data_IF_229757288249
#
_entry.id   IF_229757288249
#
_cell.length_a   1.000
_cell.length_b   1.000
_cell.length_c   1.000
_cell.angle_alpha   90.00
_cell.angle_beta   90.00
_cell.angle_gamma   90.00
#
_symmetry.space_group_name_H-M   'P 1'
#
loop_
_entity.id
_entity.type
_entity.pdbx_description
1 polymer ?
#
# COMPACT_ATOMS: atom_id res chain seq x y z
N UNK A 1 9.36 -5.24 22.61
CA UNK A 1 10.72 -5.02 21.74
C UNK A 1 10.09 -4.57 20.19
N UNK A 2 10.52 -3.23 19.96
CA UNK A 2 10.17 -2.92 18.38
C UNK A 2 10.59 -4.45 17.23
N UNK A 3 9.59 -4.42 16.63
CA UNK A 3 9.72 -5.52 15.52
C UNK A 3 11.17 -4.72 14.50
N UNK A 4 12.11 -5.78 14.21
CA UNK A 4 13.09 -5.44 13.10
C UNK A 4 12.31 -4.55 12.05
N UNK A 5 12.69 -4.06 10.95
CA UNK A 5 11.84 -3.12 9.93
C UNK A 5 12.12 -4.21 8.57
N UNK A 6 12.83 -5.22 8.94
CA UNK A 6 12.64 -6.19 7.64
C UNK A 6 11.80 -7.27 7.83
N UNK A 7 11.62 -7.14 9.52
CA UNK A 7 10.56 -8.56 9.88
C UNK A 7 9.18 -7.80 9.57
N UNK A 8 8.98 -6.56 10.16
CA UNK A 8 7.80 -5.80 10.11
C UNK A 8 7.27 -5.68 8.54
N UNK A 9 8.49 -5.45 7.34
CA UNK A 9 7.57 -5.57 6.14
C UNK A 9 7.64 -6.59 5.95
N UNK A 10 8.26 -7.65 5.97
CA UNK A 10 8.01 -8.97 5.89
C UNK A 10 6.55 -9.55 6.05
N UNK A 11 5.79 -9.21 7.37
CA UNK A 11 4.67 -9.24 8.15
C UNK A 11 3.49 -8.98 6.99
N UNK A 12 3.42 -7.37 7.09
CA UNK A 12 2.73 -6.71 6.07
C UNK A 12 2.64 -7.22 4.79
N UNK A 13 3.80 -7.42 4.03
CA UNK A 13 3.47 -8.15 2.74
C UNK A 13 2.95 -9.42 2.96
N UNK A 14 2.89 -9.85 3.70
CA UNK A 14 2.45 -11.62 3.59
C UNK A 14 1.10 -11.39 4.18
N UNK A 15 0.25 -10.04 4.57
CA UNK A 15 -0.61 -9.94 5.45
C UNK A 15 -2.16 -9.52 3.97
N UNK A 16 -0.88 -9.13 3.08
CA UNK A 16 -1.20 -8.49 1.61
C UNK A 16 -1.02 -9.73 0.66
N UNK A 17 -0.96 -10.81 0.91
CA UNK A 17 -1.31 -11.95 0.03
C UNK A 17 -0.22 -12.32 -0.93
N UNK A 18 1.15 -11.59 -0.73
CA UNK A 18 2.14 -12.18 -1.13
C UNK A 18 2.40 -13.45 -1.56
N UNK A 19 1.75 -14.85 -0.44
CA UNK A 19 2.42 -16.01 -0.60
C UNK A 19 1.16 -16.38 -1.63
N UNK A 20 0.29 -15.86 -2.07
CA UNK A 20 -0.89 -16.56 -2.57
C UNK A 20 -0.51 -17.14 -4.17
N UNK A 21 0.06 -16.19 -4.28
CA UNK A 21 0.87 -16.63 -6.24
C UNK A 21 1.97 -16.87 -6.43
N UNK A 22 3.08 -17.63 -6.86
CA UNK A 22 4.24 -17.43 -7.49
C UNK A 22 4.69 -16.40 -7.35
N UNK A 23 4.43 -15.81 -8.62
CA UNK A 23 4.62 -14.55 -9.03
C UNK A 23 4.81 -13.44 -7.55
N UNK A 24 3.87 -13.09 -6.64
CA UNK A 24 3.72 -12.95 -5.49
C UNK A 24 4.89 -12.98 -4.49
N UNK A 25 5.05 -14.01 -4.78
CA UNK A 25 6.21 -14.89 -3.54
C UNK A 25 7.80 -14.19 -3.67
N UNK A 26 7.67 -13.51 -5.24
CA UNK A 26 8.92 -13.02 -5.73
C UNK A 26 9.33 -11.78 -4.38
N UNK A 27 8.33 -10.93 -4.09
CA UNK A 27 8.19 -9.61 -3.24
C UNK A 27 9.08 -9.93 -2.01
N UNK A 28 8.93 -11.78 -2.14
CA UNK A 28 9.71 -11.99 -0.50
C UNK A 28 11.15 -12.57 -1.23
N UNK A 29 11.30 -13.50 -1.89
CA UNK A 29 12.64 -13.73 -2.14
C UNK A 29 13.56 -13.19 -3.30
N UNK A 30 13.27 -12.55 -4.14
CA UNK A 30 13.90 -11.62 -4.86
C UNK A 30 14.43 -10.37 -3.51
N UNK A 31 15.71 -10.21 -3.20
CA UNK A 31 16.24 -9.38 -2.53
C UNK A 31 16.10 -7.67 -2.85
N UNK A 32 16.11 -7.58 -3.86
CA UNK A 32 16.67 -6.27 -4.77
C UNK A 32 14.58 -5.50 -4.29
N UNK A 33 14.25 -6.44 -4.93
CA UNK A 33 12.44 -5.88 -4.61
C UNK A 33 12.08 -5.70 -3.04
N UNK A 34 12.36 -6.53 -2.23
CA UNK A 34 12.72 -7.16 -0.95
C UNK A 34 12.88 -5.75 0.04
N UNK A 35 13.91 -5.00 -0.48
CA UNK A 35 14.79 -4.19 -0.31
C UNK A 35 14.16 -2.79 -0.77
N UNK A 36 13.43 -2.38 -1.49
CA UNK A 36 12.42 -1.40 -2.49
C UNK A 36 11.44 -1.32 -1.36
N UNK A 37 10.49 -2.60 -1.19
CA UNK A 37 9.51 -2.67 0.14
C UNK A 37 10.14 -2.51 1.27
N UNK A 38 11.08 -2.26 2.14
CA UNK A 38 11.84 -1.78 3.06
C UNK A 38 11.96 -0.31 3.13
N UNK A 39 12.26 0.35 2.11
CA UNK A 39 12.53 1.10 1.67
C UNK A 39 11.12 2.05 1.72
N UNK A 40 10.34 1.65 0.84
CA UNK A 40 8.63 2.09 0.92
C UNK A 40 8.05 2.29 2.71
N UNK A 41 8.66 0.87 3.42
CA UNK A 41 8.13 1.08 5.11
C UNK A 41 8.76 1.83 5.76
N UNK A 42 10.42 2.08 5.41
CA UNK A 42 10.95 3.70 6.10
C UNK A 42 10.28 4.49 5.45
N UNK A 43 9.88 5.24 4.15
CA UNK A 43 9.21 6.23 4.27
C UNK A 43 7.69 6.45 4.40
N UNK A 44 7.23 5.14 5.12
CA UNK A 44 5.74 5.32 5.18
C UNK A 44 6.11 5.85 7.24
N UNK A 45 6.75 5.28 7.63
CA UNK A 45 7.51 5.83 9.13
C UNK A 45 8.03 7.06 9.46
N UNK A 46 8.60 7.53 8.47
CA UNK A 46 8.99 8.80 8.48
C UNK A 46 7.59 10.38 7.75
N UNK A 47 6.86 9.33 7.36
CA UNK A 47 5.54 10.19 6.88
C UNK A 47 5.84 11.41 5.82
N UNK A 48 6.53 11.26 5.15
CA UNK A 48 7.28 11.93 4.10
C UNK A 48 6.44 11.33 2.76
N UNK A 49 5.23 11.81 2.06
CA UNK A 49 4.49 11.76 1.12
C UNK A 49 5.36 11.63 -0.23
N UNK A 50 6.41 12.70 -0.65
CA UNK A 50 7.63 12.07 -1.69
C UNK A 50 8.71 11.31 -1.36
N UNK A 51 9.09 10.59 -0.15
CA UNK A 51 9.92 9.83 -0.11
C UNK A 51 8.80 8.51 -0.61
N UNK A 52 7.77 8.44 0.02
CA UNK A 52 6.11 7.28 -0.54
C UNK A 52 6.63 7.02 -1.90
N UNK A 53 6.44 8.77 -2.71
CA UNK A 53 6.52 8.43 -4.10
C UNK A 53 7.32 8.12 -4.85
N UNK A 54 8.74 8.20 -4.41
CA UNK A 54 9.97 8.43 -4.76
C UNK A 54 10.24 6.54 -4.87
N UNK A 55 10.15 5.76 -4.00
CA UNK A 55 9.65 4.60 -3.04
C UNK A 55 8.96 3.50 -3.79
N UNK A 56 7.36 4.01 -4.25
CA UNK A 56 6.91 3.45 -5.14
C UNK A 56 7.52 3.80 -6.94
N UNK A 57 7.59 4.51 -6.91
CA UNK A 57 8.60 4.93 -8.07
C UNK A 57 9.54 3.41 -8.46
N UNK A 58 10.57 3.68 -7.45
CA UNK A 58 11.59 2.54 -7.52
C UNK A 58 11.04 1.10 -7.62
N UNK A 59 9.77 0.80 -7.05
CA UNK A 59 9.45 -0.46 -7.08
C UNK A 59 8.60 -0.70 -8.73
N UNK A 60 7.70 0.80 -8.96
CA UNK A 60 7.24 0.16 -9.95
C UNK A 60 8.42 0.00 -10.80
N UNK A 61 9.35 1.02 -11.50
CA UNK A 61 10.38 0.60 -12.48
C UNK A 61 11.28 -0.67 -12.59
N UNK A 62 11.57 -1.59 -11.28
CA UNK A 62 12.26 -2.52 -11.24
C UNK A 62 11.44 -3.80 -11.46
N UNK A 63 9.80 -3.71 -10.94
CA UNK A 63 8.95 -4.73 -11.77
C UNK A 63 8.58 -5.06 -12.77
N UNK A 64 8.60 -3.37 -13.89
CA UNK A 64 8.47 -3.39 -14.63
C UNK A 64 9.69 -4.07 -15.67
N UNK A 65 10.84 -4.01 -15.03
CA UNK A 65 12.13 -4.24 -15.54
C UNK A 65 12.43 -5.92 -15.60
N UNK A 66 11.64 -6.64 -14.91
CA UNK A 66 11.32 -7.94 -15.11
C UNK A 66 10.24 -8.28 -15.22
N UNK A 67 9.63 -6.99 -16.26
CA UNK A 67 8.34 -8.17 -16.75
C UNK A 67 7.20 -8.32 -16.18
N UNK A 68 7.38 -7.57 -14.64
CA UNK A 68 5.89 -8.17 -13.71
C UNK A 68 5.64 -7.05 -13.21
N UNK A 69 5.16 -5.74 -14.11
CA UNK A 69 4.41 -4.71 -13.41
C UNK A 69 3.00 -4.90 -12.84
N UNK A 70 3.04 -6.16 -13.09
CA UNK A 70 1.43 -6.25 -11.78
C UNK A 70 1.86 -6.36 -10.46
N UNK A 71 3.01 -6.61 -10.45
CA UNK A 71 3.53 -7.01 -8.73
C UNK A 71 3.59 -5.33 -8.11
N UNK A 72 3.30 -4.50 -8.71
CA UNK A 72 3.21 -3.05 -8.20
C UNK A 72 2.01 -2.94 -7.52
N UNK A 73 0.87 -3.58 -7.61
CA UNK A 73 -0.41 -3.18 -6.88
C UNK A 73 0.00 -3.68 -5.40
N UNK A 74 1.40 -4.78 -5.21
CA UNK A 74 1.18 -4.87 -3.52
C UNK A 74 1.85 -4.09 -2.78
N UNK A 75 2.78 -2.86 -3.52
CA UNK A 75 3.20 -1.61 -3.27
C UNK A 75 1.51 -0.59 -2.96
N UNK A 76 0.83 -0.39 -4.20
CA UNK A 76 -0.39 0.11 -3.36
C UNK A 76 -0.98 0.10 -2.67
N UNK A 77 -1.04 -1.52 -2.26
CA UNK A 77 -1.66 -2.48 -1.10
C UNK A 77 -1.15 -2.16 0.15
N UNK A 78 0.10 -1.74 -0.23
CA UNK A 78 1.08 -1.65 1.34
C UNK A 78 0.77 -0.19 1.90
N UNK A 79 -0.30 0.54 1.11
CA UNK A 79 0.41 1.80 1.48
C UNK A 79 -1.13 2.00 1.85
N UNK A 80 -2.14 1.48 0.94
CA UNK A 80 -3.68 1.95 0.92
C UNK A 80 -4.38 0.84 2.65
N UNK A 81 -3.80 -0.35 2.71
CA UNK A 81 -4.43 -1.17 3.69
C UNK A 81 -3.21 -0.77 5.21
N UNK A 82 -3.24 0.81 5.72
CA UNK A 82 -2.33 1.22 6.49
C UNK A 82 -3.36 1.91 7.75
N UNK A 83 -2.41 2.07 8.69
CA UNK A 83 -4.04 3.08 9.66
C UNK A 83 -4.00 4.01 8.77
N UNK A 84 -3.31 5.12 8.34
CA UNK A 84 -4.01 5.94 7.39
C UNK A 84 -5.21 5.69 6.51
N UNK A 85 -5.82 4.65 6.64
CA UNK A 85 -7.07 4.24 6.11
C UNK A 85 -7.88 3.99 6.97
N UNK A 86 -8.91 5.00 6.98
CA UNK A 86 -10.36 4.67 8.24
C UNK A 86 -10.67 3.39 8.15
N UNK A 87 -11.27 3.19 9.67
CA UNK A 87 -11.89 1.58 9.86
C UNK A 87 -13.50 1.98 9.63
N UNK A 88 -13.57 3.31 9.64
CA UNK A 88 -14.94 3.35 9.24
C UNK A 88 -15.24 4.64 8.57
N UNK A 89 -15.85 4.92 7.91
CA UNK A 89 -16.48 6.56 7.21
C UNK A 89 -18.09 6.65 7.44
N UNK A 90 -18.49 7.05 8.65
CA UNK A 90 -19.59 7.05 8.64
C UNK A 90 -20.69 8.23 7.70
N UNK A 91 -22.07 8.11 7.35
CA UNK A 91 -22.60 8.98 6.70
C UNK A 91 -22.33 9.96 6.73
N UNK A 92 -22.24 10.74 5.40
CA UNK A 92 -22.59 12.40 5.39
C UNK A 92 -23.50 12.82 6.45
N UNK A 93 -23.22 13.86 7.39
CA UNK A 93 -24.07 14.39 7.66
C UNK A 93 -24.76 16.05 7.51
N UNK A 94 -25.33 16.10 6.31
CA UNK A 94 -25.97 17.13 6.10
C UNK A 94 -26.73 18.31 7.53
N UNK A 95 -25.73 19.71 7.21
CA UNK A 95 -25.83 20.15 8.37
C UNK A 95 -27.03 21.58 8.10
N UNK A 96 -27.52 22.15 9.03
CA UNK A 96 -28.51 23.17 8.64
C UNK A 96 -28.05 24.57 7.82
N UNK A 97 -26.81 24.73 7.19
CA UNK A 97 -26.65 25.58 6.19
C UNK A 97 -25.77 25.11 5.21
N UNK A 98 -26.51 23.88 5.00
CA UNK A 98 -26.09 23.13 3.57
C UNK A 98 -24.71 22.39 3.87
N UNK A 99 -23.60 22.78 4.76
CA UNK A 99 -22.57 22.10 4.98
C UNK A 99 -23.11 20.91 4.81
N UNK A 100 -21.90 19.99 4.16
CA UNK A 100 -21.58 18.37 4.85
C UNK A 100 -20.47 18.12 5.66
N UNK A 101 -21.30 17.12 7.10
CA UNK A 101 -19.82 16.82 7.88
C UNK A 101 -19.32 15.42 7.30
N UNK A 102 -18.43 15.30 7.14
CA UNK A 102 -17.39 14.06 7.21
C UNK A 102 -16.85 13.21 8.06
N UNK A 103 -17.64 12.47 9.01
CA UNK A 103 -16.57 11.49 10.14
C UNK A 103 -15.91 10.60 9.69
N UNK A 104 -14.28 10.16 10.11
CA UNK A 104 -14.30 9.23 10.17
C UNK A 104 -13.62 8.61 10.96
N UNK A 105 -13.59 7.66 11.26
CA UNK A 105 -12.90 6.73 12.67
C UNK A 105 -11.32 5.97 12.03
N UNK A 106 -10.58 6.23 12.48
CA UNK A 106 -8.85 5.60 12.92
C UNK A 106 -8.69 4.64 13.64
N UNK A 107 -7.91 3.88 13.42
CA UNK A 107 -7.86 2.81 14.73
C UNK A 107 -6.80 3.49 15.46
N UNK A 108 -6.21 4.70 15.23
CA UNK A 108 -5.51 5.31 16.17
C UNK A 108 -5.61 6.53 15.85
N UNK A 109 -4.53 7.55 16.20
CA UNK A 109 -4.26 9.12 15.85
C UNK A 109 -3.47 8.83 14.83
N UNK A 110 -4.18 9.58 13.94
CA UNK A 110 -3.08 9.78 12.50
C UNK A 110 -2.80 11.36 12.03
N UNK A 111 -2.24 11.69 11.41
CA UNK A 111 -1.23 12.75 10.88
C UNK A 111 -2.52 12.76 9.42
N UNK A 112 -2.57 14.42 8.85
CA UNK A 112 -2.52 14.53 7.65
C UNK A 112 -2.09 14.11 6.60
N UNK A 113 -0.46 13.59 6.55
CA UNK A 113 0.12 13.40 5.77
C UNK A 113 -0.14 11.84 5.82
N UNK A 114 -0.47 10.81 6.86
CA UNK A 114 -0.73 9.65 6.95
C UNK A 114 -2.00 9.21 6.14
N UNK A 115 -2.59 9.89 6.17
CA UNK A 115 -4.36 10.33 5.75
C UNK A 115 -4.22 10.84 4.07
N UNK A 116 -3.31 11.57 3.43
CA UNK A 116 -2.68 11.84 2.35
C UNK A 116 -2.45 10.34 1.66
N UNK A 117 -1.54 9.91 2.05
CA UNK A 117 -0.41 9.00 1.58
C UNK A 117 -1.26 7.68 1.37
N UNK A 118 -2.51 7.18 2.38
CA UNK A 118 -3.33 6.41 2.44
C UNK A 118 -4.27 6.66 1.36
N UNK A 119 -4.64 7.54 0.82
CA UNK A 119 -5.81 8.00 0.09
C UNK A 119 -5.02 8.07 -1.53
N UNK A 120 -3.75 8.24 -1.34
CA UNK A 120 -3.14 8.56 -2.54
C UNK A 120 -2.93 7.01 -2.96
N UNK A 121 -2.45 5.88 -1.99
CA UNK A 121 -2.49 4.58 -2.17
C UNK A 121 -3.65 4.38 -2.80
N UNK A 122 -4.85 4.14 -2.18
CA UNK A 122 -6.41 3.93 -2.42
C UNK A 122 -6.13 4.41 -4.19
N UNK A 123 -5.76 5.42 -4.33
CA UNK A 123 -6.29 5.79 -5.89
C UNK A 123 -5.51 5.05 -6.95
N UNK A 124 -4.16 4.71 -6.67
CA UNK A 124 -3.39 4.04 -7.32
C UNK A 124 -3.84 2.55 -7.35
N UNK A 125 -3.98 2.01 -6.01
CA UNK A 125 -4.99 0.62 -6.00
C UNK A 125 -6.31 0.37 -7.05
N UNK A 126 -7.02 1.25 -6.69
CA UNK A 126 -8.01 1.70 -7.39
C UNK A 126 -7.87 1.43 -9.02
N UNK A 127 -7.35 2.13 -9.95
CA UNK A 127 -6.60 2.50 -10.40
C UNK A 127 -6.34 0.85 -11.33
N UNK A 128 -4.98 -0.23 -10.87
CA UNK A 128 -5.05 -1.22 -11.33
C UNK A 128 -5.60 -2.36 -10.51
N UNK A 129 -6.03 -2.12 -9.94
CA UNK A 129 -6.82 -3.71 -8.94
C UNK A 129 -7.15 -5.07 -10.27
N UNK A 130 -7.87 -4.28 -11.01
CA UNK A 130 -8.89 -5.58 -11.97
C UNK A 130 -7.99 -6.15 -13.12
N UNK A 131 -6.90 -5.61 -13.75
CA UNK A 131 -6.16 -5.45 -14.47
C UNK A 131 -4.96 -6.44 -13.95
N UNK A 132 -4.39 -5.86 -12.98
CA UNK A 132 -3.22 -6.47 -12.14
C UNK A 132 -3.60 -7.64 -11.20
N UNK A 133 -4.71 -7.87 -10.80
CA UNK A 133 -4.91 -9.15 -10.19
C UNK A 133 -5.53 -10.07 -11.19
N UNK A 134 -5.83 -9.34 -12.46
CA UNK A 134 -5.90 -11.13 -13.42
C UNK A 134 -4.68 -11.27 -13.99
N UNK A 135 -3.75 -10.61 -13.93
CA UNK A 135 -2.56 -11.27 -14.55
C UNK A 135 -1.66 -12.00 -13.22
N UNK A 136 -2.11 -11.34 -12.51
CA UNK A 136 -1.58 -11.93 -10.43
C UNK A 136 -1.84 -13.56 -10.88
N UNK A 137 -3.12 -13.43 -10.79
CA UNK A 137 -3.52 -15.30 -11.05
C UNK A 137 -4.08 -15.78 -12.25
N UNK A 138 -3.74 -15.60 -13.36
CA UNK A 138 -3.12 -15.75 -14.37
C UNK A 138 -2.56 -17.02 -14.61
N UNK A 139 -1.46 -17.05 -13.54
CA UNK A 139 -0.74 -18.40 -13.10
C UNK A 139 -0.93 -18.79 -11.91
N UNK A 140 -2.45 -19.18 -11.71
CA UNK A 140 -2.49 -19.96 -10.76
C UNK A 140 -2.92 -21.67 -11.21
N UNK A 141 -1.62 -22.25 -11.54
CA UNK A 141 -1.61 -23.43 -11.17
C UNK A 141 -1.40 -24.37 -10.37
#
# INVERSE_FOLDING_TARGET
MALSIYLATRKKLISHGVKNTPDGNLTLTDKGLFLLFVRLERAQRSKSFEAVQAAVQFIESHTESIGKRYLTLFAYMYIYFSDGTPKLTELDEILEDGGVRKTKEYRRAVTDEEIVIAAWGKVQFNRYENSFFRALYAHRS
#
